data_IF_442420130869
#
_entry.id   IF_442420130869
#
_cell.length_a   1.000
_cell.length_b   1.000
_cell.length_c   1.000
_cell.angle_alpha   90.00
_cell.angle_beta   90.00
_cell.angle_gamma   90.00
#
_symmetry.space_group_name_H-M   'P 1'
#
loop_
_entity.id
_entity.type
_entity.pdbx_description
1 polymer ?
#
# COMPACT_ATOMS: atom_id res chain seq x y z
N UNK A 1 -9.91 32.00 -71.97
CA UNK A 1 -8.26 32.51 -72.77
C UNK A 1 -7.74 33.43 -71.49
N UNK A 2 -6.71 33.08 -71.17
CA UNK A 2 -5.75 33.92 -70.38
C UNK A 2 -5.48 35.44 -70.10
N UNK A 3 -5.03 35.38 -68.87
CA UNK A 3 -4.08 36.76 -68.88
C UNK A 3 -3.24 36.57 -67.71
N UNK A 4 -1.61 36.25 -67.39
CA UNK A 4 -0.65 36.62 -66.37
C UNK A 4 -0.93 38.46 -65.98
N UNK A 5 -0.49 38.72 -65.31
CA UNK A 5 0.80 38.46 -64.41
C UNK A 5 1.48 39.41 -63.58
N UNK A 6 1.83 38.99 -62.41
CA UNK A 6 2.68 39.55 -61.51
C UNK A 6 2.94 40.84 -61.05
N UNK A 7 3.18 41.70 -59.78
CA UNK A 7 4.32 41.96 -59.36
C UNK A 7 3.90 42.22 -57.34
N UNK A 8 4.12 41.49 -55.98
CA UNK A 8 5.42 41.48 -55.67
C UNK A 8 5.47 42.22 -54.52
N UNK A 9 5.53 42.24 -53.39
CA UNK A 9 6.15 42.79 -52.02
C UNK A 9 5.97 41.52 -50.57
N UNK A 10 6.07 40.49 -50.65
CA UNK A 10 7.71 39.90 -49.64
C UNK A 10 7.29 40.83 -48.12
N UNK A 11 6.83 40.28 -47.10
CA UNK A 11 7.16 40.54 -45.86
C UNK A 11 7.56 38.70 -45.21
N UNK A 12 8.31 38.23 -44.61
CA UNK A 12 9.21 36.61 -44.37
C UNK A 12 8.21 36.52 -43.37
N UNK A 13 7.94 34.79 -43.29
CA UNK A 13 8.69 33.76 -42.71
C UNK A 13 9.18 33.59 -41.72
N UNK A 14 8.56 32.18 -40.75
CA UNK A 14 9.37 31.44 -40.15
C UNK A 14 8.36 30.51 -39.48
N UNK A 15 8.03 29.31 -40.26
CA UNK A 15 7.36 28.01 -39.87
C UNK A 15 8.88 27.23 -39.41
N UNK A 16 8.71 26.63 -38.25
CA UNK A 16 9.49 25.93 -37.79
C UNK A 16 9.20 24.54 -37.28
N UNK A 17 9.17 23.98 -38.72
CA UNK A 17 8.87 22.01 -38.29
C UNK A 17 10.87 22.06 -37.96
N UNK A 18 10.89 21.31 -36.96
CA UNK A 18 12.02 20.97 -36.47
C UNK A 18 11.46 19.02 -35.37
N UNK A 19 11.54 18.01 -36.13
CA UNK A 19 11.76 17.02 -35.55
C UNK A 19 13.30 16.49 -34.90
N UNK A 20 13.14 16.62 -33.85
CA UNK A 20 15.01 16.30 -32.80
C UNK A 20 14.59 15.76 -32.20
N UNK A 21 15.23 14.46 -32.43
CA UNK A 21 16.12 13.19 -31.26
C UNK A 21 15.74 13.51 -29.67
N UNK A 22 15.01 12.81 -28.59
CA UNK A 22 15.38 13.02 -27.99
C UNK A 22 16.42 11.71 -27.21
N UNK A 23 17.38 11.67 -27.02
CA UNK A 23 18.35 11.03 -26.75
C UNK A 23 19.47 11.03 -26.12
N UNK A 24 19.41 11.37 -24.78
CA UNK A 24 20.64 11.19 -24.01
C UNK A 24 21.55 12.47 -23.58
N UNK A 25 21.14 13.11 -22.28
CA UNK A 25 21.94 14.23 -21.64
C UNK A 25 21.30 14.08 -20.40
N UNK A 26 22.48 14.01 -19.10
CA UNK A 26 21.64 13.86 -17.80
C UNK A 26 21.14 15.29 -16.99
N UNK A 27 19.60 14.52 -16.65
CA UNK A 27 19.35 15.41 -15.59
C UNK A 27 18.71 14.44 -15.15
N UNK A 28 19.11 13.61 -14.20
CA UNK A 28 18.21 12.93 -13.09
C UNK A 28 17.68 14.04 -12.19
N UNK A 29 16.08 14.02 -11.93
CA UNK A 29 15.68 14.84 -10.86
C UNK A 29 16.29 14.81 -9.65
N UNK A 30 17.11 15.83 -9.61
CA UNK A 30 17.58 16.01 -7.80
C UNK A 30 16.25 16.08 -7.14
N UNK A 31 15.94 15.83 -6.42
CA UNK A 31 14.73 15.77 -5.42
C UNK A 31 14.09 14.62 -5.20
N UNK A 32 14.02 13.91 -4.40
CA UNK A 32 13.17 12.93 -3.80
C UNK A 32 12.36 13.07 -3.42
N UNK A 33 11.31 14.05 -3.84
CA UNK A 33 10.62 15.26 -2.46
C UNK A 33 8.71 14.61 -2.95
N UNK A 34 8.74 14.51 -4.11
CA UNK A 34 7.24 14.09 -4.37
C UNK A 34 6.45 13.18 -5.20
N UNK A 35 6.70 12.16 -5.02
CA UNK A 35 6.32 10.64 -5.24
C UNK A 35 5.18 10.19 -4.15
N UNK A 36 4.83 10.52 -2.81
CA UNK A 36 4.75 10.11 -1.88
C UNK A 36 4.01 11.26 -0.93
N UNK A 37 3.97 12.14 -1.72
CA UNK A 37 3.26 13.71 -0.73
C UNK A 37 1.39 13.37 -1.13
N UNK A 38 0.79 13.38 -0.11
CA UNK A 38 -0.52 13.46 0.58
C UNK A 38 -1.12 13.97 -0.33
N UNK A 39 -2.16 13.68 -1.27
CA UNK A 39 -3.15 13.86 -1.81
C UNK A 39 -4.56 14.01 -1.17
N UNK A 40 -4.90 15.38 -0.78
CA UNK A 40 -6.48 14.93 0.10
C UNK A 40 -7.45 14.46 -1.11
N UNK A 41 -8.51 13.15 -0.16
CA UNK A 41 -9.42 12.42 -0.68
C UNK A 41 -9.25 11.54 -1.84
N UNK A 42 -7.50 11.26 -2.30
CA UNK A 42 -6.74 10.32 -2.75
C UNK A 42 -6.76 8.89 -2.04
N UNK A 43 -7.34 8.11 -2.03
CA UNK A 43 -7.55 6.95 -1.40
C UNK A 43 -6.40 5.49 -1.41
N UNK A 44 -6.18 5.90 -2.64
CA UNK A 44 -4.87 5.06 -3.14
C UNK A 44 -3.43 5.24 -2.75
N UNK A 45 -3.81 6.87 -2.63
CA UNK A 45 -1.93 7.29 -2.02
C UNK A 45 -2.17 7.41 -1.08
N UNK A 46 -3.41 7.43 -0.06
CA UNK A 46 -3.54 7.40 1.59
C UNK A 46 -3.30 5.54 1.88
N UNK A 47 -3.38 4.78 1.11
CA UNK A 47 -3.34 3.40 1.42
C UNK A 47 -1.48 3.15 1.00
N UNK A 48 -0.86 3.44 0.32
CA UNK A 48 -0.02 3.46 -0.04
C UNK A 48 0.77 4.17 1.29
N UNK A 49 0.38 5.32 1.73
CA UNK A 49 1.02 5.85 2.53
C UNK A 49 1.15 5.28 3.39
N UNK A 50 -0.13 4.63 4.43
CA UNK A 50 -0.30 3.58 5.73
C UNK A 50 0.77 2.29 5.54
N UNK A 51 0.28 2.18 4.16
CA UNK A 51 1.53 0.91 4.23
C UNK A 51 2.67 1.17 4.41
N UNK A 52 3.73 1.79 3.77
CA UNK A 52 4.33 2.81 3.61
C UNK A 52 5.10 2.96 5.40
N UNK A 53 4.42 3.75 5.89
CA UNK A 53 4.28 4.17 7.73
C UNK A 53 4.40 2.32 8.83
N UNK A 54 3.67 1.94 7.85
CA UNK A 54 3.25 0.33 8.65
C UNK A 54 4.85 -0.33 8.98
N UNK A 55 5.12 -0.15 7.21
CA UNK A 55 6.64 -0.92 7.18
C UNK A 55 7.75 -0.50 7.58
N UNK A 56 7.74 0.50 7.59
CA UNK A 56 8.60 1.56 7.90
C UNK A 56 9.10 1.61 9.88
N UNK A 57 7.93 1.52 10.55
CA UNK A 57 7.58 1.21 11.90
C UNK A 57 7.91 -0.44 12.01
N UNK A 58 7.38 -0.77 11.33
CA UNK A 58 8.34 -2.37 11.88
C UNK A 58 9.84 -2.81 11.10
N UNK A 59 10.56 -1.94 10.07
CA UNK A 59 11.99 -1.73 10.15
C UNK A 59 12.83 -0.85 11.42
N UNK A 60 11.82 -0.40 12.18
CA UNK A 60 12.12 0.41 12.95
C UNK A 60 13.44 1.87 12.58
N UNK A 61 12.71 2.01 11.42
CA UNK A 61 12.45 3.41 10.77
C UNK A 61 11.73 4.87 10.96
N UNK A 62 12.51 5.82 10.94
CA UNK A 62 11.74 7.40 11.55
C UNK A 62 10.42 7.21 10.88
N UNK A 63 9.22 8.03 11.87
CA UNK A 63 7.74 7.97 10.91
C UNK A 63 8.16 8.92 9.75
N UNK A 64 7.38 8.61 8.45
CA UNK A 64 7.18 9.59 7.37
C UNK A 64 6.99 10.75 7.79
N UNK A 65 8.11 11.76 7.40
CA UNK A 65 7.60 13.65 6.91
C UNK A 65 6.10 13.55 7.52
N UNK A 66 6.03 14.64 8.58
CA UNK A 66 4.27 15.10 8.50
C UNK A 66 4.47 15.63 7.87
N UNK A 67 2.91 15.77 7.20
CA UNK A 67 2.05 16.31 5.75
C UNK A 67 1.16 16.86 6.00
N UNK A 68 0.92 18.24 6.20
CA UNK A 68 -0.63 18.90 6.38
C UNK A 68 -1.67 18.52 5.82
N UNK A 69 -1.28 17.85 4.60
CA UNK A 69 -2.33 17.26 3.42
C UNK A 69 -2.79 15.35 3.82
N UNK A 70 -1.76 14.83 4.71
CA UNK A 70 -2.38 13.63 5.31
C UNK A 70 -4.01 13.40 5.41
N UNK A 71 -4.15 12.35 5.11
CA UNK A 71 -5.36 11.73 5.82
C UNK A 71 -5.62 11.99 7.00
N UNK A 72 -6.94 11.94 7.85
CA UNK A 72 -6.62 11.39 9.34
C UNK A 72 -6.60 9.69 9.60
N UNK A 73 -7.13 9.31 8.36
CA UNK A 73 -6.87 7.41 8.68
C UNK A 73 -5.54 6.96 8.64
N UNK A 74 -4.56 8.38 8.20
CA UNK A 74 -2.73 7.21 7.75
C UNK A 74 -2.06 7.67 9.18
N UNK A 75 -3.18 8.10 10.49
CA UNK A 75 -2.87 7.61 12.11
C UNK A 75 -2.65 6.39 12.22
N UNK A 76 -3.38 5.02 11.68
CA UNK A 76 -3.00 4.15 12.09
C UNK A 76 -1.77 3.90 12.25
N UNK A 77 -1.15 3.94 11.07
CA UNK A 77 0.17 3.72 10.97
C UNK A 77 1.02 4.29 12.13
N UNK A 78 0.69 5.14 12.61
CA UNK A 78 1.30 5.84 13.99
C UNK A 78 0.77 5.22 14.84
N UNK A 79 -0.23 4.73 15.17
CA UNK A 79 -0.96 3.69 16.57
C UNK A 79 0.05 2.51 16.03
N UNK A 80 0.49 1.72 15.46
CA UNK A 80 1.04 0.70 15.24
C UNK A 80 2.46 0.90 15.28
N UNK A 81 3.23 2.27 15.57
CA UNK A 81 4.47 2.31 15.85
C UNK A 81 4.33 2.53 17.38
N UNK A 82 3.63 3.31 17.65
CA UNK A 82 3.20 3.12 19.21
C UNK A 82 3.00 1.92 20.17
N UNK A 83 2.43 1.15 19.25
CA UNK A 83 1.94 -0.26 19.68
C UNK A 83 3.48 -0.89 19.43
N UNK A 84 4.44 -0.80 18.41
CA UNK A 84 5.94 -1.69 18.94
C UNK A 84 6.80 -0.81 19.58
N UNK A 85 6.89 0.22 19.72
CA UNK A 85 7.63 0.56 21.03
C UNK A 85 6.84 0.77 22.02
N UNK A 86 5.70 -0.19 22.45
CA UNK A 86 4.98 -0.50 23.70
C UNK A 86 4.28 0.46 24.45
N UNK A 87 3.92 1.59 23.72
CA UNK A 87 2.58 2.63 24.10
C UNK A 87 1.58 2.37 23.98
N UNK A 88 1.14 0.97 24.80
CA UNK A 88 -0.14 0.54 24.02
C UNK A 88 -1.29 1.29 24.50
N UNK A 89 -1.19 2.50 25.78
CA UNK A 89 -2.07 3.13 26.01
C UNK A 89 -2.37 4.40 24.86
N UNK A 90 -1.01 4.89 24.81
CA UNK A 90 -0.73 5.90 23.38
C UNK A 90 -1.73 5.40 22.01
N UNK A 91 -1.31 4.30 21.67
CA UNK A 91 -1.93 3.52 20.83
C UNK A 91 -3.41 3.20 20.42
N UNK A 92 -3.74 2.89 21.96
CA UNK A 92 -5.33 2.68 22.22
C UNK A 92 -6.06 3.96 22.09
N UNK A 93 -5.17 4.78 22.51
CA UNK A 93 -6.31 6.56 22.01
C UNK A 93 -6.33 7.00 20.78
N UNK A 94 -4.84 6.69 19.88
CA UNK A 94 -5.21 7.04 18.58
C UNK A 94 -6.00 6.27 17.72
N UNK A 95 -6.51 4.82 18.40
CA UNK A 95 -7.41 3.59 17.58
C UNK A 95 -8.83 4.39 18.07
N UNK A 96 -9.09 5.18 19.27
CA UNK A 96 -10.62 5.98 19.46
C UNK A 96 -10.23 7.00 18.51
N UNK A 97 -9.32 7.92 18.23
CA UNK A 97 -9.29 8.87 17.13
C UNK A 97 -9.56 8.71 16.11
N UNK A 98 -8.84 7.23 15.41
CA UNK A 98 -9.30 6.61 14.05
C UNK A 98 -11.10 6.11 14.15
N UNK A 99 -11.42 5.59 15.07
CA UNK A 99 -12.87 5.11 14.73
C UNK A 99 -13.85 6.00 14.96
N UNK A 100 -13.20 7.06 15.25
CA UNK A 100 -14.15 8.02 15.59
C UNK A 100 -14.36 8.92 14.06
N UNK A 101 -13.05 8.91 13.67
CA UNK A 101 -12.67 9.61 11.65
C UNK A 101 -13.47 8.33 11.19
N UNK A 102 -13.68 7.17 11.30
CA UNK A 102 -14.41 6.00 10.48
C UNK A 102 -15.58 6.42 10.08
N UNK A 103 -16.39 6.58 11.58
CA UNK A 103 -17.71 6.94 11.77
C UNK A 103 -18.52 8.08 11.85
N UNK A 104 -17.37 9.32 10.72
CA UNK A 104 -17.82 10.46 10.05
C UNK A 104 -17.67 10.13 8.85
N UNK A 105 -17.32 9.08 8.59
CA UNK A 105 -17.22 8.80 7.05
C UNK A 105 -18.13 7.64 6.20
N UNK A 106 -18.82 6.84 7.27
CA UNK A 106 -19.98 6.20 7.40
C UNK A 106 -20.97 7.19 7.07
N UNK A 107 -21.87 7.32 5.76
CA UNK A 107 -22.94 7.98 5.62
C UNK A 107 -23.90 8.06 6.73
N UNK A 108 -24.53 8.88 7.24
CA UNK A 108 -25.77 8.61 8.49
C UNK A 108 -26.99 8.53 7.30
N UNK A 109 -28.30 7.84 8.07
CA UNK A 109 -29.57 7.85 7.33
C UNK A 109 -29.96 9.51 7.31
N UNK A 110 -29.52 10.59 7.89
CA UNK A 110 -30.05 11.83 7.22
C UNK A 110 -29.42 12.65 5.48
N UNK A 111 -28.17 12.05 5.64
CA UNK A 111 -27.12 12.17 4.51
C UNK A 111 -27.73 10.80 3.04
N UNK A 112 -28.10 10.12 3.81
CA UNK A 112 -28.96 9.30 2.87
C UNK A 112 -30.44 9.13 2.39
N UNK A 113 -30.90 9.98 3.08
CA UNK A 113 -31.96 10.75 3.15
C UNK A 113 -32.30 11.90 1.86
N UNK A 114 -31.03 12.87 2.16
CA UNK A 114 -30.77 14.16 1.60
C UNK A 114 -30.02 13.49 -0.23
N UNK A 115 -29.29 12.29 0.09
CA UNK A 115 -28.44 12.12 -0.91
C UNK A 115 -28.74 9.87 -1.39
N UNK A 116 -29.78 10.13 -1.70
CA UNK A 116 -29.95 8.28 -2.08
C UNK A 116 -29.26 7.32 -2.77
N UNK A 117 -27.66 8.09 -3.28
CA UNK A 117 -26.85 7.93 -4.05
C UNK A 117 -26.19 7.10 -2.74
N UNK A 118 -25.91 7.63 -1.65
CA UNK A 118 -25.05 7.16 -0.72
C UNK A 118 -25.43 5.74 0.10
N UNK A 119 -26.50 5.74 -0.33
CA UNK A 119 -27.26 3.83 0.41
C UNK A 119 -26.38 2.98 0.01
N UNK A 120 -26.23 2.45 -0.87
CA UNK A 120 -25.33 1.52 -1.34
C UNK A 120 -23.45 1.84 -0.69
N UNK A 121 -23.37 2.77 -0.12
CA UNK A 121 -21.79 3.10 0.74
C UNK A 121 -22.26 2.85 1.86
N UNK A 122 -23.15 3.06 2.36
CA UNK A 122 -23.68 3.16 3.65
C UNK A 122 -23.69 1.53 4.27
N UNK A 123 -24.72 0.74 3.16
CA UNK A 123 -25.23 -0.61 3.26
C UNK A 123 -24.11 -1.27 3.28
N UNK A 124 -23.10 -0.97 2.34
CA UNK A 124 -21.75 -1.95 2.58
C UNK A 124 -21.26 -1.87 4.11
N UNK A 125 -20.68 -0.50 4.08
CA UNK A 125 -19.61 -0.43 5.83
C UNK A 125 -20.55 -1.04 6.16
N UNK A 126 -21.83 -0.57 6.72
CA UNK A 126 -22.12 -1.19 7.92
C UNK A 126 -22.70 -2.71 8.07
N UNK A 127 -22.92 -3.16 6.80
CA UNK A 127 -22.77 -4.65 6.50
C UNK A 127 -21.55 -5.91 6.85
N UNK A 128 -20.65 -4.27 6.75
CA UNK A 128 -18.95 -5.48 6.77
C UNK A 128 -18.68 -5.33 7.88
N UNK A 129 -18.62 -3.60 8.80
CA UNK A 129 -18.51 -3.10 9.93
C UNK A 129 -19.13 -4.69 11.77
N UNK A 130 -20.22 -4.98 11.09
CA UNK A 130 -21.22 -6.17 11.64
C UNK A 130 -20.84 -7.13 11.68
N UNK A 131 -19.93 -7.22 10.23
CA UNK A 131 -19.23 -9.21 10.42
C UNK A 131 -17.45 -9.28 11.37
N UNK A 132 -17.27 -8.08 11.39
CA UNK A 132 -15.89 -8.06 12.35
C UNK A 132 -16.17 -8.22 14.07
N UNK A 133 -15.44 -8.93 14.72
CA UNK A 133 -15.57 -9.72 15.81
C UNK A 133 -15.33 -8.48 16.80
N UNK A 134 -15.26 -8.55 17.96
CA UNK A 134 -15.32 -7.92 18.94
C UNK A 134 -13.91 -7.71 19.55
N UNK A 135 -12.63 -6.75 19.68
CA UNK A 135 -11.47 -7.22 20.44
C UNK A 135 -12.13 -8.33 21.41
N UNK A 136 -10.82 -9.13 22.12
CA UNK A 136 -11.05 -9.97 23.42
C UNK A 136 -11.15 -9.28 24.47
N UNK A 137 -12.00 -9.01 25.34
CA UNK A 137 -12.08 -8.63 26.92
C UNK A 137 -12.10 -9.73 27.74
N UNK A 138 -12.24 -9.03 29.16
CA UNK A 138 -12.51 -9.56 30.52
C UNK A 138 -11.42 -10.21 30.94
N UNK A 139 -11.16 -11.33 32.22
CA UNK A 139 -10.07 -11.48 32.54
C UNK A 139 -9.24 -12.41 31.88
N UNK A 140 -7.83 -11.80 32.26
CA UNK A 140 -7.03 -12.80 31.45
C UNK A 140 -6.40 -12.59 30.06
N UNK A 141 -7.32 -11.01 29.72
CA UNK A 141 -6.67 -10.58 28.57
C UNK A 141 -5.52 -9.83 28.64
N UNK A 142 -4.45 -10.01 28.27
CA UNK A 142 -3.52 -8.92 28.42
C UNK A 142 -3.54 -7.86 27.36
N UNK A 143 -2.83 -6.42 27.92
CA UNK A 143 -3.26 -5.09 27.02
C UNK A 143 -3.05 -5.32 26.10
N UNK A 144 -1.45 -5.32 25.68
CA UNK A 144 -1.08 -5.47 24.15
C UNK A 144 -2.21 -6.49 23.21
N UNK A 145 -2.33 -7.92 23.94
CA UNK A 145 -3.39 -8.42 23.30
C UNK A 145 -4.68 -7.65 22.70
N UNK A 146 -5.08 -7.11 23.55
CA UNK A 146 -6.29 -6.38 23.24
C UNK A 146 -5.84 -5.22 22.53
N UNK A 147 -4.77 -4.61 22.48
CA UNK A 147 -4.94 -3.27 21.65
C UNK A 147 -4.26 -3.60 19.87
N UNK A 148 -3.68 -4.87 20.23
CA UNK A 148 -3.19 -5.30 19.11
C UNK A 148 -4.40 -5.73 18.19
N UNK A 149 -5.22 -6.62 18.69
CA UNK A 149 -6.29 -7.50 18.03
C UNK A 149 -7.48 -5.99 17.71
N UNK A 150 -7.40 -5.07 18.06
CA UNK A 150 -8.63 -3.98 18.28
C UNK A 150 -7.76 -3.14 17.17
N UNK A 151 -6.36 -3.14 17.26
CA UNK A 151 -5.79 -2.58 15.63
C UNK A 151 -6.13 -3.26 14.75
N UNK A 152 -6.12 -4.55 14.44
CA UNK A 152 -6.05 -5.21 13.07
C UNK A 152 -7.62 -5.11 12.78
N UNK A 153 -8.87 -4.98 13.54
CA UNK A 153 -10.47 -4.60 13.65
C UNK A 153 -10.16 -3.21 13.05
N UNK A 154 -9.76 -2.04 13.97
CA UNK A 154 -10.28 -0.79 13.25
C UNK A 154 -8.61 -0.66 11.58
N UNK A 155 -7.84 -1.15 11.61
CA UNK A 155 -7.17 -1.25 10.13
C UNK A 155 -8.33 -2.14 9.39
N UNK A 156 -9.18 -2.94 9.34
CA UNK A 156 -9.82 -3.58 8.09
C UNK A 156 -10.80 -2.51 7.88
N UNK A 157 -11.24 -1.53 8.74
CA UNK A 157 -12.42 -0.46 8.79
C UNK A 157 -12.13 0.58 8.18
N UNK A 158 -10.77 0.79 8.03
CA UNK A 158 -9.81 1.86 7.50
C UNK A 158 -9.77 1.65 6.40
N UNK A 159 -9.47 0.38 5.60
CA UNK A 159 -9.78 -0.09 4.18
C UNK A 159 -10.69 -0.17 3.58
N UNK A 160 -12.33 -0.88 4.56
CA UNK A 160 -13.19 -0.74 3.78
C UNK A 160 -13.77 0.84 3.40
N UNK A 161 -13.31 1.78 4.05
CA UNK A 161 -13.46 3.24 3.66
C UNK A 161 -12.60 3.58 2.98
N UNK A 162 -11.28 3.76 3.09
CA UNK A 162 -10.97 3.65 1.82
C UNK A 162 -11.12 3.49 0.39
N UNK A 163 -10.85 2.11 0.61
CA UNK A 163 -12.03 1.24 -0.52
C UNK A 163 -13.12 1.82 -1.20
N UNK A 164 -14.27 2.23 0.14
CA UNK A 164 -15.76 2.45 -0.46
C UNK A 164 -15.19 4.20 -1.19
N UNK A 165 -14.12 4.93 -0.84
CA UNK A 165 -13.66 6.42 -1.46
C UNK A 165 -13.37 6.23 -2.67
N UNK A 166 -12.30 5.48 -3.18
CA UNK A 166 -11.84 4.81 -3.89
C UNK A 166 -12.09 4.05 -5.39
N UNK A 167 -13.28 3.61 -4.69
CA UNK A 167 -14.07 2.76 -5.68
C UNK A 167 -15.08 3.46 -6.51
N UNK A 168 -15.26 3.54 -7.72
CA UNK A 168 -16.01 4.01 -9.11
C UNK A 168 -17.76 3.66 -8.63
N UNK A 169 -17.69 2.11 -8.13
CA UNK A 169 -18.82 1.74 -7.35
C UNK A 169 -18.01 0.58 -6.42
N UNK A 170 -19.24 0.36 -5.56
CA UNK A 170 -19.19 -0.97 -4.28
C UNK A 170 -20.21 -2.06 -4.88
N UNK A 171 -21.07 -1.82 -5.88
CA UNK A 171 -21.91 -2.75 -6.19
C UNK A 171 -21.06 -3.95 -7.09
N UNK A 172 -21.36 -5.29 -6.48
CA UNK A 172 -20.76 -6.70 -7.36
C UNK A 172 -19.09 -6.78 -6.37
N UNK A 173 -18.77 -5.76 -5.91
CA UNK A 173 -17.42 -6.06 -4.88
C UNK A 173 -17.74 -7.12 -3.47
N UNK A 174 -17.41 -7.68 -3.62
CA UNK A 174 -17.43 -8.77 -2.16
C UNK A 174 -16.42 -8.10 -1.11
N UNK A 175 -16.10 -7.61 -0.13
CA UNK A 175 -15.48 -6.93 0.51
C UNK A 175 -15.13 -7.93 1.35
N UNK A 176 -15.52 -8.99 1.87
CA UNK A 176 -15.00 -10.47 2.85
C UNK A 176 -13.52 -10.87 1.85
N UNK A 177 -14.18 -11.31 0.74
CA UNK A 177 -13.17 -12.11 -0.29
C UNK A 177 -12.62 -11.34 -0.99
N UNK A 178 -12.68 -10.14 -1.12
CA UNK A 178 -11.63 -8.77 -2.06
C UNK A 178 -11.57 -8.87 -3.21
N UNK A 179 -13.00 -9.33 -4.11
CA UNK A 179 -12.84 -9.56 -5.43
C UNK A 179 -14.11 -9.41 -5.98
N UNK A 180 -14.10 -9.02 -7.23
CA UNK A 180 -15.38 -8.83 -8.13
C UNK A 180 -15.83 -10.32 -8.74
N UNK A 181 -16.95 -10.30 -8.87
CA UNK A 181 -17.63 -11.40 -9.51
C UNK A 181 -18.82 -10.67 -10.78
N UNK A 182 -18.22 -11.59 -11.77
CA UNK A 182 -17.82 -12.21 -12.63
C UNK A 182 -16.21 -11.97 -13.03
N UNK A 183 -16.23 -10.61 -13.54
CA UNK A 183 -14.89 -10.03 -14.20
C UNK A 183 -14.26 -9.38 -12.92
N UNK A 184 -12.80 -9.70 -12.50
CA UNK A 184 -11.82 -9.39 -11.60
C UNK A 184 -11.59 -7.75 -11.51
N UNK A 185 -11.72 -6.89 -10.40
CA UNK A 185 -11.48 -5.35 -10.89
C UNK A 185 -10.31 -5.28 -10.37
N UNK A 186 -9.61 -4.15 -10.75
CA UNK A 186 -8.35 -3.78 -10.68
C UNK A 186 -7.76 -3.59 -8.94
N UNK A 187 -9.25 -3.46 -8.23
CA UNK A 187 -8.77 -3.16 -6.78
C UNK A 187 -9.23 -4.86 -6.16
N UNK A 188 -9.36 -5.89 -6.74
CA UNK A 188 -8.99 -6.91 -6.19
C UNK A 188 -7.93 -7.39 -5.54
N UNK A 189 -7.99 -7.99 -3.78
CA UNK A 189 -7.04 -8.25 -3.04
C UNK A 189 -6.12 -6.92 -2.51
N UNK A 190 -6.59 -5.93 -3.05
CA UNK A 190 -6.27 -4.57 -2.05
C UNK A 190 -6.61 -4.71 -0.64
N UNK A 191 -5.17 -5.22 0.37
CA UNK A 191 -5.46 -4.85 1.79
C UNK A 191 -4.54 -4.18 2.20
N UNK A 192 -4.13 -3.38 3.22
CA UNK A 192 -2.97 -3.20 4.72
C UNK A 192 -2.57 -4.30 5.06
N UNK A 193 -1.42 -4.51 5.27
CA UNK A 193 -0.91 -5.95 5.82
C UNK A 193 0.03 -5.73 6.53
N UNK A 194 0.14 -6.42 7.93
CA UNK A 194 1.23 -6.37 8.88
C UNK A 194 2.39 -6.50 8.35
N UNK A 195 3.55 -5.92 8.72
CA UNK A 195 5.02 -5.63 8.34
C UNK A 195 5.61 -7.18 8.61
N UNK A 196 6.06 -7.88 7.75
CA UNK A 196 6.69 -8.92 8.25
C UNK A 196 7.50 -9.45 8.97
N UNK A 197 8.03 -8.36 9.20
CA UNK A 197 9.42 -8.18 10.09
C UNK A 197 8.99 -8.19 11.22
N UNK A 198 7.99 -7.68 11.69
CA UNK A 198 6.94 -8.48 13.16
C UNK A 198 6.22 -9.46 13.61
N UNK A 199 6.54 -10.29 12.79
CA UNK A 199 6.46 -11.83 12.87
C UNK A 199 7.38 -12.57 14.02
N UNK A 200 8.70 -11.82 13.63
CA UNK A 200 9.57 -12.80 14.68
C UNK A 200 9.00 -12.60 15.98
N UNK A 201 8.62 -11.11 16.19
CA UNK A 201 8.47 -10.31 17.71
C UNK A 201 6.80 -10.96 18.58
N UNK A 202 6.30 -10.85 17.52
CA UNK A 202 4.58 -10.87 17.61
C UNK A 202 4.29 -11.65 17.20
N UNK A 203 4.30 -13.21 16.67
CA UNK A 203 4.08 -14.29 15.95
C UNK A 203 2.61 -14.60 16.97
N UNK A 204 2.42 -14.58 18.07
CA UNK A 204 0.99 -15.31 18.57
C UNK A 204 0.16 -14.05 18.71
N UNK A 205 0.62 -12.78 18.59
CA UNK A 205 -0.64 -11.89 18.12
C UNK A 205 -1.52 -12.15 16.67
N UNK A 206 -0.42 -11.86 15.53
CA UNK A 206 -0.74 -12.59 14.49
C UNK A 206 -1.74 -13.70 14.44
N UNK A 207 -1.67 -14.83 14.95
CA UNK A 207 -1.90 -15.83 14.98
C UNK A 207 -3.25 -16.02 15.34
N UNK A 208 -3.50 -15.23 16.47
CA UNK A 208 -5.03 -14.85 17.47
C UNK A 208 -5.51 -13.69 16.74
N UNK A 209 -5.03 -13.29 16.03
CA UNK A 209 -5.97 -12.34 14.69
C UNK A 209 -6.42 -12.45 13.63
N UNK A 210 -5.43 -13.42 12.86
CA UNK A 210 -5.31 -14.53 11.76
C UNK A 210 -6.83 -15.33 12.17
N UNK A 211 -6.83 -16.17 13.32
CA UNK A 211 -8.07 -17.05 13.89
C UNK A 211 -9.68 -16.20 13.94
N UNK A 212 -9.20 -15.19 14.64
CA UNK A 212 -10.44 -14.00 14.98
C UNK A 212 -11.20 -13.48 13.48
N UNK A 213 -9.90 -13.05 12.34
CA UNK A 213 -10.48 -12.41 11.61
C UNK A 213 -11.16 -13.16 10.47
N UNK A 214 -10.29 -14.89 10.63
CA UNK A 214 -10.69 -15.58 9.87
C UNK A 214 -11.10 -15.00 8.13
N UNK A 215 -11.88 -15.77 7.32
CA UNK A 215 -12.21 -14.60 6.05
C UNK A 215 -11.89 -13.65 6.23
N UNK A 216 -12.64 -12.57 7.17
CA UNK A 216 -12.22 -11.24 7.35
C UNK A 216 -11.12 -10.54 6.72
N UNK A 217 -10.01 -11.15 7.13
CA UNK A 217 -8.81 -11.07 7.20
C UNK A 217 -8.38 -10.72 5.02
N UNK A 218 -9.30 -10.95 4.45
CA UNK A 218 -9.35 -10.52 2.76
C UNK A 218 -8.10 -10.82 2.28
N UNK A 219 -7.34 -11.78 2.73
CA UNK A 219 -6.28 -12.30 2.02
C UNK A 219 -4.76 -12.40 2.53
N UNK A 220 -3.36 -12.02 3.15
CA UNK A 220 -2.29 -12.32 3.45
C UNK A 220 -2.64 -11.41 4.59
N UNK A 221 -2.18 -12.00 5.77
CA UNK A 221 -2.19 -11.11 6.73
C UNK A 221 -1.15 -9.92 7.25
N UNK A 222 -0.13 -10.62 6.42
CA UNK A 222 1.69 -10.41 6.83
C UNK A 222 1.50 -9.87 5.48
N UNK A 223 2.94 -8.79 4.98
CA UNK A 223 3.47 -7.86 3.85
C UNK A 223 4.21 -9.09 3.66
N UNK A 224 4.39 -10.30 4.09
CA UNK A 224 5.69 -11.50 3.70
C UNK A 224 5.77 -11.84 2.42
N UNK A 225 6.34 -11.69 1.80
CA UNK A 225 6.70 -11.96 0.24
C UNK A 225 6.75 -13.81 -0.21
N UNK A 226 5.98 -14.05 0.46
CA UNK A 226 5.49 -15.35 0.20
C UNK A 226 4.77 -16.36 -1.21
N UNK A 227 5.33 -17.83 -1.47
CA UNK A 227 3.99 -18.25 -2.66
C UNK A 227 2.52 -17.98 -2.23
N UNK A 228 2.02 -18.34 -3.19
CA UNK A 228 0.98 -18.54 -2.96
C UNK A 228 0.49 -19.47 -2.45
N UNK A 229 -0.32 -19.34 -1.37
CA UNK A 229 -0.95 -20.53 -0.40
C UNK A 229 -0.29 -20.95 1.07
N UNK A 230 0.65 -19.97 1.05
CA UNK A 230 2.06 -19.94 1.81
C UNK A 230 1.83 -18.41 2.90
N UNK A 231 0.97 -18.05 2.81
CA UNK A 231 0.67 -16.68 3.44
C UNK A 231 0.16 -16.97 5.07
N UNK A 232 -0.47 -18.16 5.39
CA UNK A 232 -0.76 -18.31 6.84
C UNK A 232 -0.01 -19.58 7.52
N UNK A 233 1.11 -19.95 6.65
CA UNK A 233 2.47 -20.73 7.16
C UNK A 233 3.17 -19.58 8.18
N UNK A 234 2.76 -19.49 9.92
CA UNK A 234 3.74 -18.71 10.28
C UNK A 234 4.78 -19.24 10.52
N UNK A 235 5.60 -20.47 10.63
CA UNK A 235 6.76 -21.38 10.45
C UNK A 235 7.51 -20.09 9.49
N UNK A 236 6.59 -20.37 7.93
CA UNK A 236 7.51 -19.86 6.96
C UNK A 236 7.38 -18.00 6.99
N UNK A 237 6.63 -17.64 7.27
CA UNK A 237 6.27 -16.03 7.24
C UNK A 237 7.76 -15.80 8.51
N UNK A 238 7.66 -16.57 10.02
CA UNK A 238 8.84 -16.29 10.19
C UNK A 238 10.64 -16.20 9.95
N UNK A 239 10.62 -17.29 9.40
CA UNK A 239 11.96 -17.73 8.92
C UNK A 239 12.03 -16.74 7.80
N UNK A 240 11.25 -16.12 6.87
CA UNK A 240 11.32 -15.19 6.19
C UNK A 240 11.89 -13.96 6.58
N UNK A 241 11.12 -13.23 7.89
CA UNK A 241 11.85 -12.35 8.35
C UNK A 241 12.99 -12.63 9.49
N UNK A 242 13.06 -13.53 9.52
CA UNK A 242 14.47 -13.67 10.19
C UNK A 242 15.31 -13.58 9.04
N UNK A 243 15.67 -14.48 8.14
CA UNK A 243 17.18 -14.66 7.19
C UNK A 243 16.11 -14.49 5.60
N UNK A 244 15.82 -13.29 5.47
CA UNK A 244 15.07 -13.16 4.17
C UNK A 244 16.13 -13.31 2.97
N UNK A 245 17.34 -13.33 3.02
CA UNK A 245 18.09 -13.32 1.94
C UNK A 245 18.33 -14.86 2.08
N UNK A 246 18.12 -15.89 2.95
CA UNK A 246 18.80 -17.63 2.73
C UNK A 246 16.87 -18.17 2.24
N UNK A 247 15.79 -17.25 2.59
CA UNK A 247 14.14 -17.73 2.27
C UNK A 247 13.27 -17.31 1.12
N UNK A 248 14.20 -16.14 0.48
CA UNK A 248 13.78 -15.65 -0.62
C UNK A 248 14.63 -16.16 -1.93
N UNK A 249 15.28 -16.97 -2.43
CA UNK A 249 16.25 -16.97 -3.01
C UNK A 249 15.47 -17.56 -4.39
N UNK A 250 14.18 -18.67 -4.13
CA UNK A 250 13.58 -18.54 -5.21
C UNK A 250 12.43 -17.64 -5.39
N UNK A 251 11.58 -17.80 -6.78
CA UNK A 251 11.01 -16.61 -7.38
C UNK A 251 9.29 -17.06 -6.92
N UNK A 252 8.20 -16.12 -6.22
CA UNK A 252 7.24 -16.36 -7.42
C UNK A 252 5.90 -15.25 -7.11
N UNK A 253 5.24 -14.90 -8.09
CA UNK A 253 4.11 -13.96 -8.34
C UNK A 253 4.11 -12.39 -8.84
N UNK A 254 3.16 -12.41 -9.97
CA UNK A 254 3.06 -11.17 -10.39
C UNK A 254 1.60 -11.21 -10.08
N UNK A 255 1.65 -9.78 -9.91
CA UNK A 255 -0.60 -9.29 -10.16
C UNK A 255 -0.50 -8.20 -11.11
N UNK A 256 -1.81 -8.36 -11.65
CA UNK A 256 -2.07 -7.37 -12.58
C UNK A 256 -2.02 -5.97 -12.08
N UNK A 257 -2.11 -4.67 -13.32
CA UNK A 257 -1.78 -3.91 -13.21
C UNK A 257 -3.07 -2.68 -12.32
N UNK A 258 -2.76 -1.85 -11.55
CA UNK A 258 -3.39 -0.78 -10.80
C UNK A 258 -3.44 0.44 -11.91
N UNK A 259 -4.74 1.12 -12.16
CA UNK A 259 -5.18 2.34 -12.91
C UNK A 259 -3.61 3.94 -12.28
N UNK A 260 -3.29 3.21 -11.45
CA UNK A 260 -2.07 4.42 -10.43
C UNK A 260 -1.79 3.11 -9.42
N UNK A 261 -0.66 2.62 -9.94
CA UNK A 261 0.34 2.06 -9.25
C UNK A 261 1.18 2.21 -8.23
N UNK A 262 1.65 3.33 -8.23
CA UNK A 262 2.80 4.38 -7.02
C UNK A 262 4.05 3.40 -7.45
N UNK A 263 4.52 2.74 -8.50
CA UNK A 263 5.19 2.25 -8.43
C UNK A 263 6.70 2.76 -8.57
N UNK A 264 7.74 2.77 -7.22
CA UNK A 264 9.02 3.58 -7.79
C UNK A 264 9.87 3.64 -8.47
N UNK A 265 10.52 4.23 -8.88
CA UNK A 265 11.90 3.90 -9.34
C UNK A 265 12.80 2.66 -8.90
N UNK A 266 13.04 2.61 -7.41
CA UNK A 266 13.62 1.11 -7.04
C UNK A 266 12.77 0.37 -6.91
N UNK A 267 11.19 0.24 -7.22
CA UNK A 267 10.84 -1.12 -7.60
C UNK A 267 11.05 -1.34 -8.94
N UNK A 268 11.26 -0.62 -9.94
CA UNK A 268 11.20 -0.60 -11.38
C UNK A 268 12.72 -1.21 -11.32
N UNK A 269 13.85 -0.86 -10.56
CA UNK A 269 14.92 -1.37 -10.56
C UNK A 269 15.04 -2.89 -10.48
N UNK A 270 14.27 -3.22 -8.88
CA UNK A 270 13.89 -4.58 -8.33
C UNK A 270 13.29 -5.39 -9.43
N UNK A 271 12.68 -4.76 -9.89
CA UNK A 271 11.94 -5.63 -10.92
C UNK A 271 12.68 -6.16 -12.31
N UNK A 272 13.69 -5.25 -12.83
CA UNK A 272 14.24 -5.66 -14.14
C UNK A 272 15.57 -5.61 -14.30
N UNK A 273 16.08 -4.45 -13.13
CA UNK A 273 17.38 -3.86 -13.30
C UNK A 273 18.68 -5.13 -12.74
N UNK A 274 19.72 -4.69 -12.63
CA UNK A 274 20.92 -5.35 -11.86
C UNK A 274 21.06 -4.71 -10.93
N UNK A 275 22.26 -5.61 -10.14
CA UNK A 275 22.01 -5.45 -8.65
C UNK A 275 22.95 -3.87 -8.09
N UNK A 276 23.32 -3.31 -9.50
CA UNK A 276 23.74 -1.74 -9.37
C UNK A 276 23.25 -0.96 -9.74
N UNK A 277 21.31 -1.96 -10.35
CA UNK A 277 20.73 -0.05 -10.49
C UNK A 277 20.30 -0.61 -9.41
N UNK A 278 19.73 -1.48 -8.52
CA UNK A 278 19.31 -1.20 -6.99
C UNK A 278 20.08 -0.39 -6.09
N UNK A 279 21.27 -0.54 -6.60
CA UNK A 279 21.89 -0.06 -5.55
C UNK A 279 22.57 1.40 -5.77
N UNK A 280 22.36 2.10 -7.25
CA UNK A 280 22.17 3.28 -7.57
C UNK A 280 21.06 4.24 -6.91
N UNK A 281 19.89 3.58 -6.85
CA UNK A 281 18.55 3.73 -6.54
C UNK A 281 18.90 4.50 -5.18
N UNK A 282 19.27 3.17 -4.08
CA UNK A 282 19.56 3.27 -3.19
C UNK A 282 20.19 4.48 -2.44
N UNK A 283 21.38 4.87 -3.02
CA UNK A 283 22.21 6.04 -2.86
C UNK A 283 21.78 7.12 -3.19
N UNK A 284 20.81 7.13 -4.27
CA UNK A 284 19.99 8.19 -4.67
C UNK A 284 19.13 8.67 -3.49
N UNK A 285 19.08 7.58 -2.19
CA UNK A 285 17.84 8.10 -1.13
C UNK A 285 16.33 7.53 -0.99
N UNK A 286 15.94 6.88 -2.52
CA UNK A 286 14.85 5.74 -2.48
C UNK A 286 14.75 4.68 -0.72
N UNK A 287 13.69 4.79 -0.71
CA UNK A 287 13.51 4.27 0.16
C UNK A 287 12.56 3.10 0.27
N UNK A 288 13.05 1.42 0.96
CA UNK A 288 12.83 0.77 0.27
C UNK A 288 11.79 -0.31 1.05
N UNK A 289 11.25 0.20 1.95
CA UNK A 289 10.18 0.35 2.67
C UNK A 289 9.09 0.78 1.94
N UNK A 290 9.37 1.41 1.26
CA UNK A 290 7.89 2.12 0.67
C UNK A 290 7.07 1.03 -0.19
N UNK A 291 5.82 1.60 -0.35
CA UNK A 291 4.84 0.47 -1.14
C UNK A 291 3.82 1.18 -1.94
N UNK A 292 3.54 0.67 -2.58
CA UNK A 292 2.78 0.91 -3.97
C UNK A 292 1.58 1.24 -3.55
N UNK A 293 0.33 1.34 -4.33
CA UNK A 293 -0.87 1.02 -4.00
C UNK A 293 -1.47 -0.26 -4.03
N UNK A 294 -1.23 -1.40 -3.84
CA UNK A 294 -1.37 -2.65 -3.29
C UNK A 294 -0.53 -2.85 -2.57
N UNK A 295 -0.03 -2.19 -1.93
CA UNK A 295 0.99 -2.47 -0.62
C UNK A 295 2.42 -3.25 -0.47
N UNK A 296 3.03 -3.14 -2.16
CA UNK A 296 4.21 -4.22 -2.30
C UNK A 296 5.20 -3.05 -2.15
N UNK A 297 6.15 -3.43 -1.49
CA UNK A 297 7.82 -3.20 -1.41
C UNK A 297 8.74 -3.54 -2.69
N UNK A 298 9.56 -2.53 -2.85
CA UNK A 298 11.01 -2.81 -3.71
C UNK A 298 11.28 -4.26 -3.37
N UNK A 299 10.99 -5.33 -2.60
CA UNK A 299 11.58 -6.31 -1.96
C UNK A 299 10.88 -7.42 -2.63
N UNK A 300 9.17 -7.02 -2.66
CA UNK A 300 8.38 -7.53 -3.61
C UNK A 300 8.73 -8.37 -5.05
N UNK A 301 8.74 -7.15 -5.90
CA UNK A 301 9.38 -6.81 -7.28
C UNK A 301 10.55 -7.58 -7.60
N UNK A 302 11.51 -7.86 -6.58
CA UNK A 302 12.23 -8.13 -6.73
C UNK A 302 12.73 -10.16 -6.68
N UNK A 303 11.40 -10.57 -6.24
CA UNK A 303 11.21 -11.87 -6.37
C UNK A 303 10.39 -12.34 -8.07
N UNK A 304 10.16 -11.40 -8.35
CA UNK A 304 9.60 -11.33 -10.29
C UNK A 304 10.91 -11.36 -11.07
N UNK A 305 12.05 -10.60 -10.36
CA UNK A 305 13.17 -10.52 -11.22
C UNK A 305 13.67 -12.07 -11.49
N UNK A 306 13.93 -12.44 -13.28
CA UNK A 306 14.36 -13.80 -12.95
C UNK A 306 15.54 -13.34 -13.15
N UNK A 307 16.26 -12.65 -14.31
CA UNK A 307 17.56 -12.45 -14.74
C UNK A 307 18.85 -12.54 -13.33
N UNK A 308 18.22 -11.99 -12.11
CA UNK A 308 19.18 -11.47 -11.39
C UNK A 308 20.09 -13.25 -10.90
N UNK A 309 21.48 -13.39 -10.66
CA UNK A 309 22.25 -14.28 -10.45
C UNK A 309 21.56 -14.49 -8.87
N UNK A 310 22.10 -15.80 -8.09
CA UNK A 310 21.77 -15.77 -6.95
C UNK A 310 21.92 -15.38 -5.78
N UNK A 311 23.74 -15.36 -5.89
CA UNK A 311 24.37 -14.59 -5.35
C UNK A 311 24.22 -12.86 -5.11
N UNK A 312 23.85 -12.22 -6.30
CA UNK A 312 23.62 -10.66 -6.84
C UNK A 312 21.76 -10.54 -5.80
N UNK A 313 20.64 -11.51 -5.57
CA UNK A 313 19.77 -11.49 -5.34
C UNK A 313 19.81 -11.58 -3.72
N UNK A 314 20.57 -12.53 -3.27
CA UNK A 314 20.88 -12.37 -1.93
C UNK A 314 21.70 -11.06 -1.50
N UNK A 315 22.23 -10.47 -2.01
CA UNK A 315 23.04 -8.95 -1.60
C UNK A 315 21.61 -8.10 -2.17
N UNK A 316 20.78 -8.04 -3.14
CA UNK A 316 19.72 -7.39 -3.51
C UNK A 316 18.93 -7.35 -1.49
N UNK A 317 18.00 -8.54 -1.48
CA UNK A 317 17.43 -8.68 -0.11
C UNK A 317 17.69 -8.00 0.77
N UNK A 318 19.12 -8.20 0.75
CA UNK A 318 19.41 -7.43 2.58
C UNK A 318 19.82 -6.11 1.93
N UNK A 319 19.73 -5.23 0.80
CA UNK A 319 19.32 -3.89 0.72
C UNK A 319 18.09 -3.65 0.81
N UNK A 320 16.96 -4.40 0.39
CA UNK A 320 15.60 -3.99 0.13
C UNK A 320 14.80 -4.61 1.85
N UNK A 321 15.47 -5.22 2.44
CA UNK A 321 14.41 -5.84 3.92
C UNK A 321 14.73 -5.47 4.96
#
# INVERSE_FOLDING_TARGET
MSKHTVVAAACALLLAAGTGAWFLAGRAPAGGGDELAAVPGDGLVTFARIQTEMNRAGAGKPALPADPNADKLEAIGGALREFLAGNTVKASNMLDEIDSEIDLRVPTDEQVEADPLLADKEEWLISYFELLPDAPQGKGVKADTYVFIRYALTLRKVEAVLLAETMPSTKGYDLVARKTEPEPSVFDGMNLRFPCRIVVSHRALLEETARRLGPLAGGPLTDCPTPKGREADFNHLERIARDPAAALTSSANGHGPLPRDLKTPLMTAAAKGSLADITKAMNAGADPHRADARGRTALHYLLGNQTLPPADRAQAVKLLY
#
